data_IF_126810581454
#
_entry.id   IF_126810581454
#
_cell.length_a   1.000
_cell.length_b   1.000
_cell.length_c   1.000
_cell.angle_alpha   90.00
_cell.angle_beta   90.00
_cell.angle_gamma   90.00
#
_symmetry.space_group_name_H-M   'P 1'
#
loop_
_entity.id
_entity.type
_entity.pdbx_description
1 polymer ?
#
# COMPACT_ATOMS: atom_id res chain seq x y z
N UNK A 1 -33.58 2.06 -4.79
CA UNK A 1 -33.80 3.19 -4.16
C UNK A 1 -32.55 2.63 -3.21
N UNK A 2 -32.55 1.59 -2.43
CA UNK A 2 -31.56 1.39 -1.33
C UNK A 2 -30.19 1.74 -1.53
N UNK A 3 -29.54 1.41 -2.82
CA UNK A 3 -28.07 1.40 -3.57
C UNK A 3 -27.97 3.59 -3.21
N UNK A 4 -28.92 4.59 -3.89
CA UNK A 4 -28.64 5.76 -3.81
C UNK A 4 -28.30 5.86 -2.07
N UNK A 5 -29.49 5.55 -1.27
CA UNK A 5 -29.45 5.51 0.00
C UNK A 5 -27.81 4.99 1.07
N UNK A 6 -27.42 4.51 0.46
CA UNK A 6 -26.21 3.84 0.94
C UNK A 6 -24.91 4.38 0.22
N UNK A 7 -24.80 5.02 -1.08
CA UNK A 7 -23.91 5.79 -1.92
C UNK A 7 -23.17 6.68 -0.70
N UNK A 8 -23.89 7.43 0.32
CA UNK A 8 -22.99 8.35 1.24
C UNK A 8 -22.09 7.66 2.29
N UNK A 9 -22.89 6.36 2.47
CA UNK A 9 -22.37 5.88 3.58
C UNK A 9 -20.50 4.85 2.56
N UNK A 10 -20.93 4.47 1.43
CA UNK A 10 -19.71 4.10 0.36
C UNK A 10 -18.40 5.33 0.53
N UNK A 11 -19.16 6.29 0.08
CA UNK A 11 -18.25 7.16 0.16
C UNK A 11 -17.21 7.21 1.29
N UNK A 12 -18.14 8.06 2.56
CA UNK A 12 -17.31 8.26 3.46
C UNK A 12 -16.48 7.34 4.03
N UNK A 13 -16.59 5.19 3.81
CA UNK A 13 -15.77 4.33 3.77
C UNK A 13 -14.69 4.00 2.82
N UNK A 14 -15.31 4.50 1.94
CA UNK A 14 -13.86 4.47 0.59
C UNK A 14 -12.98 5.81 1.14
N UNK A 15 -13.80 7.16 1.20
CA UNK A 15 -12.31 8.00 1.87
C UNK A 15 -11.84 7.34 2.71
N UNK A 16 -12.20 7.13 3.84
CA UNK A 16 -11.01 6.55 5.15
C UNK A 16 -10.12 5.35 4.53
N UNK A 17 -10.69 4.62 3.94
CA UNK A 17 -10.14 3.21 2.82
C UNK A 17 -8.54 3.65 2.46
N UNK A 18 -8.64 4.78 1.45
CA UNK A 18 -8.51 6.07 0.59
C UNK A 18 -7.13 6.51 1.44
N UNK A 19 -7.28 7.08 2.21
CA UNK A 19 -6.50 7.50 3.54
C UNK A 19 -5.54 6.29 4.12
N UNK A 20 -6.14 5.38 4.76
CA UNK A 20 -5.16 4.14 4.47
C UNK A 20 -4.36 3.76 3.28
N UNK A 21 -5.08 3.65 2.20
CA UNK A 21 -4.10 2.95 0.45
C UNK A 21 -3.11 4.33 0.54
N UNK A 22 -3.25 5.37 0.89
CA UNK A 22 -2.26 6.76 0.65
C UNK A 22 -1.16 6.23 1.74
N UNK A 23 -1.20 5.71 2.65
CA UNK A 23 -0.33 5.38 3.77
C UNK A 23 0.71 4.19 3.51
N UNK A 24 -0.36 3.19 2.67
CA UNK A 24 0.21 2.13 1.90
C UNK A 24 0.94 2.31 0.46
N UNK A 25 0.61 3.53 0.18
CA UNK A 25 1.33 3.92 -1.38
C UNK A 25 2.69 4.34 -0.71
N UNK A 26 2.90 4.60 0.27
CA UNK A 26 4.68 5.27 0.93
C UNK A 26 4.83 3.96 0.91
N UNK A 27 4.81 2.80 1.34
CA UNK A 27 5.86 2.00 1.96
C UNK A 27 5.81 0.90 0.72
N UNK A 28 4.81 0.78 -0.20
CA UNK A 28 4.65 -0.12 -1.17
C UNK A 28 5.01 0.15 -2.27
N UNK A 29 4.55 1.46 -3.13
CA UNK A 29 5.62 2.19 -4.10
C UNK A 29 6.64 3.29 -4.09
N UNK A 30 6.59 3.88 -3.15
CA UNK A 30 7.46 5.05 -2.73
C UNK A 30 9.04 4.55 -2.42
N UNK A 31 8.87 3.32 -1.42
CA UNK A 31 9.71 3.27 -0.32
C UNK A 31 10.11 1.38 -1.07
N UNK A 32 9.11 0.73 -1.99
CA UNK A 32 9.39 -0.37 -2.65
C UNK A 32 9.35 -1.42 -1.24
N UNK A 33 8.77 -1.51 -0.57
CA UNK A 33 8.93 -2.16 0.62
C UNK A 33 7.43 -3.07 0.90
N UNK A 34 7.20 -3.91 0.84
CA UNK A 34 6.38 -5.33 0.71
C UNK A 34 5.82 -5.01 2.70
N UNK A 35 5.18 -4.11 2.74
CA UNK A 35 5.11 -3.91 4.34
C UNK A 35 3.59 -4.67 4.37
N UNK A 36 3.56 -5.89 5.52
CA UNK A 36 2.65 -6.61 6.07
C UNK A 36 2.10 -5.97 7.31
N UNK A 37 2.85 -4.75 7.69
CA UNK A 37 2.36 -4.91 9.24
C UNK A 37 1.31 -3.59 9.54
N UNK A 38 0.91 -2.92 8.25
CA UNK A 38 -0.29 -2.61 7.70
C UNK A 38 -1.75 -2.65 8.19
N UNK A 39 -2.17 -4.58 8.13
CA UNK A 39 -3.06 -4.61 8.98
C UNK A 39 -3.08 -4.66 10.08
N UNK A 40 -1.85 -4.83 10.79
CA UNK A 40 -1.48 -4.80 12.40
C UNK A 40 -1.83 -3.04 12.60
N UNK A 41 -1.17 -2.22 12.15
CA UNK A 41 -0.94 -0.71 12.35
C UNK A 41 -2.45 -0.25 12.19
N UNK A 42 -3.40 -0.43 11.40
CA UNK A 42 -4.82 -0.20 11.37
C UNK A 42 -5.34 -0.24 12.52
N UNK A 43 -5.33 -1.84 13.14
CA UNK A 43 -6.06 -2.26 14.13
C UNK A 43 -5.37 -1.40 15.20
N UNK A 44 -4.12 -1.49 15.18
CA UNK A 44 -3.49 -0.66 16.72
C UNK A 44 -4.10 0.77 16.29
N UNK A 45 -4.10 1.72 16.02
CA UNK A 45 -4.63 3.00 15.50
C UNK A 45 -6.46 2.73 15.71
N UNK A 46 -7.26 1.66 15.15
CA UNK A 46 -8.77 1.74 15.51
C UNK A 46 -8.94 1.32 17.23
N UNK A 47 -7.89 0.32 17.97
CA UNK A 47 -7.76 -0.03 18.97
C UNK A 47 -7.43 1.44 19.99
N UNK A 48 -6.21 1.97 19.69
CA UNK A 48 -5.83 3.20 20.93
C UNK A 48 -6.89 4.18 20.81
N UNK A 49 -7.59 4.53 19.45
CA UNK A 49 -8.44 5.41 19.51
C UNK A 49 -9.76 5.28 20.20
N UNK A 50 -9.85 4.11 19.83
CA UNK A 50 -11.44 3.63 20.81
C UNK A 50 -11.06 3.37 22.17
N UNK A 51 -9.91 3.03 22.66
CA UNK A 51 -10.00 2.75 24.26
C UNK A 51 -9.85 4.48 24.99
N UNK A 52 -9.16 5.26 24.01
CA UNK A 52 -8.67 6.45 24.74
C UNK A 52 -9.95 7.21 24.44
N UNK A 53 -11.33 7.01 23.53
CA UNK A 53 -12.16 7.70 23.52
C UNK A 53 -13.48 7.19 24.65
N UNK A 54 -13.46 6.13 25.01
CA UNK A 54 -14.18 5.33 26.14
C UNK A 54 -13.95 5.51 27.77
N UNK A 55 -12.25 5.86 27.34
CA UNK A 55 -11.85 7.00 28.66
C UNK A 55 -12.14 8.23 28.55
N UNK A 56 -12.55 9.27 27.65
CA UNK A 56 -13.04 10.37 28.29
C UNK A 56 -12.52 11.50 26.85
N UNK A 57 -11.43 10.53 26.91
CA UNK A 57 -10.17 11.54 25.90
C UNK A 57 -10.82 12.46 24.84
N UNK A 58 -10.65 13.58 24.18
CA UNK A 58 -11.18 14.44 23.07
C UNK A 58 -10.64 13.32 21.82
N UNK A 59 -11.71 13.32 20.88
CA UNK A 59 -11.59 12.33 19.80
C UNK A 59 -10.19 12.69 18.91
N UNK A 60 -10.38 14.20 18.99
CA UNK A 60 -8.68 14.34 17.94
C UNK A 60 -7.63 14.12 18.70
N UNK A 61 -7.16 14.03 19.72
CA UNK A 61 -6.00 13.44 20.74
C UNK A 61 -5.67 12.25 20.39
N UNK A 62 -6.91 11.34 20.76
CA UNK A 62 -7.16 10.36 20.63
C UNK A 62 -6.72 9.76 19.31
N UNK A 63 -7.34 10.06 17.86
CA UNK A 63 -6.17 9.84 16.78
C UNK A 63 -5.07 10.10 16.38
N UNK A 64 -4.38 11.48 17.44
CA UNK A 64 -2.73 11.78 17.04
C UNK A 64 -2.54 10.68 17.78
N UNK A 65 -2.68 10.42 19.13
CA UNK A 65 -1.97 9.02 19.93
C UNK A 65 -2.22 7.53 19.41
N UNK A 66 -3.24 7.20 18.44
CA UNK A 66 -3.66 6.56 17.74
C UNK A 66 -2.54 6.14 16.42
N UNK A 67 -2.22 7.31 15.92
CA UNK A 67 -1.60 7.79 14.77
C UNK A 67 0.13 7.44 15.27
N UNK A 68 0.66 7.86 16.16
CA UNK A 68 1.62 7.65 16.76
C UNK A 68 2.29 6.56 17.19
N UNK A 69 0.87 5.28 17.78
CA UNK A 69 0.83 4.00 18.28
C UNK A 69 1.56 3.40 17.01
N UNK A 70 1.08 3.62 15.84
CA UNK A 70 1.10 3.28 14.19
C UNK A 70 2.51 3.39 13.69
N UNK A 71 3.06 4.47 14.22
CA UNK A 71 4.02 5.07 13.45
C UNK A 71 5.17 4.21 14.76
N UNK A 72 5.18 3.57 16.22
CA UNK A 72 5.66 2.76 16.56
C UNK A 72 5.97 1.87 16.08
N UNK A 73 4.80 0.99 15.67
CA UNK A 73 4.49 -0.07 14.85
C UNK A 73 5.50 -0.35 13.21
N UNK A 74 5.36 0.78 12.56
CA UNK A 74 6.35 1.11 11.73
C UNK A 74 7.57 0.67 12.19
N UNK A 75 8.17 1.87 13.17
CA UNK A 75 9.48 1.83 14.11
C UNK A 75 10.30 0.41 14.15
N UNK A 76 9.11 -0.40 14.63
CA UNK A 76 9.30 -1.59 15.27
C UNK A 76 9.49 -2.83 13.49
N UNK A 77 8.86 -2.68 12.86
CA UNK A 77 9.21 -3.06 11.45
C UNK A 77 10.57 -2.54 10.89
N UNK A 78 10.56 -1.35 10.95
CA UNK A 78 11.71 -1.06 10.02
C UNK A 78 13.33 -1.31 11.12
N UNK A 79 12.93 -1.61 12.24
CA UNK A 79 14.01 -1.70 12.90
C UNK A 79 14.29 -3.54 12.96
N UNK A 80 13.40 -4.35 13.02
CA UNK A 80 13.89 -5.96 12.49
C UNK A 80 14.56 -5.82 10.86
N UNK A 81 13.83 -5.24 10.18
CA UNK A 81 14.06 -5.37 8.92
C UNK A 81 15.67 -4.77 8.67
N UNK A 82 15.70 -3.24 9.01
CA UNK A 82 17.44 -2.80 8.65
C UNK A 82 18.19 -3.30 9.96
N UNK A 83 18.02 -2.82 11.29
CA UNK A 83 18.69 -3.42 12.21
C UNK A 83 19.27 -4.89 12.31
N UNK A 84 18.39 -5.82 12.24
CA UNK A 84 18.51 -7.24 11.88
C UNK A 84 19.03 -8.26 11.10
N UNK A 85 18.63 -7.66 9.66
CA UNK A 85 18.49 -7.81 8.74
C UNK A 85 17.06 -8.81 8.13
N UNK A 86 15.75 -8.80 9.07
CA UNK A 86 14.87 -9.78 8.28
C UNK A 86 14.39 -9.26 7.12
N UNK A 87 13.79 -10.67 6.39
CA UNK A 87 13.34 -9.81 4.71
C UNK A 87 11.76 -9.27 5.09
N UNK A 88 11.86 -7.86 4.33
CA UNK A 88 10.71 -7.13 4.37
C UNK A 88 9.64 -7.80 5.11
N UNK A 89 9.14 -9.04 3.81
CA UNK A 89 7.59 -9.73 4.07
C UNK A 89 7.64 -9.75 5.71
N UNK A 90 8.81 -10.96 6.36
CA UNK A 90 8.75 -11.80 7.38
C UNK A 90 8.74 -10.38 8.41
N UNK A 91 9.47 -9.42 8.57
CA UNK A 91 9.59 -8.30 9.68
C UNK A 91 7.79 -7.64 9.66
N UNK A 92 7.59 -7.63 8.67
CA UNK A 92 5.96 -6.97 8.43
C UNK A 92 5.25 -8.17 9.26
N UNK A 93 5.19 -9.86 8.86
CA UNK A 93 4.51 -10.38 9.65
C UNK A 93 4.85 -11.03 10.66
N UNK A 94 6.00 -10.52 11.99
CA UNK A 94 6.30 -10.38 13.02
C UNK A 94 5.70 -9.65 13.62
N UNK A 95 5.96 -8.51 13.03
CA UNK A 95 4.95 -6.81 13.96
C UNK A 95 3.90 -7.49 14.06
N UNK A 96 3.14 -7.61 12.89
CA UNK A 96 1.56 -7.87 12.75
C UNK A 96 1.21 -8.87 13.36
N UNK A 97 1.84 -10.07 14.14
CA UNK A 97 1.33 -10.87 15.29
C UNK A 97 2.00 -10.53 16.81
N UNK A 98 3.14 -9.95 16.53
CA UNK A 98 2.69 -8.95 18.00
C UNK A 98 1.98 -7.79 18.63
N UNK A 99 1.19 -7.15 17.30
CA UNK A 99 0.46 -6.37 17.32
C UNK A 99 -1.35 -6.62 17.65
N UNK A 100 -1.37 -7.68 17.11
CA UNK A 100 -2.66 -8.78 17.89
C UNK A 100 -2.50 -9.25 19.06
N UNK A 101 -1.59 -9.29 19.24
CA UNK A 101 -1.39 -9.57 21.18
C UNK A 101 -1.55 -8.49 21.87
N UNK A 102 -0.78 -7.36 21.38
CA UNK A 102 -0.88 -5.75 22.12
C UNK A 102 -2.11 -5.14 21.86
N UNK A 103 -3.09 -5.41 20.38
CA UNK A 103 -4.21 -4.91 20.27
C UNK A 103 -5.46 -5.80 21.53
N UNK A 104 -5.46 -6.70 21.53
CA UNK A 104 -6.23 -7.66 22.06
C UNK A 104 -5.90 -7.12 23.77
N UNK A 105 -4.78 -6.65 24.62
CA UNK A 105 -4.55 -6.74 26.06
C UNK A 105 -4.66 -4.66 25.76
N UNK A 106 -4.75 -4.04 24.95
CA UNK A 106 -5.30 -2.73 25.11
C UNK A 106 -6.77 -2.49 24.80
N UNK A 107 -7.30 -3.47 23.71
CA UNK A 107 -9.07 -3.28 24.14
C UNK A 107 -9.42 -3.77 25.04
N UNK A 108 -8.93 -5.15 26.22
CA UNK A 108 -9.14 -5.35 26.85
C UNK A 108 -10.22 -7.01 27.00
N UNK A 109 -10.35 -6.57 25.10
CA UNK A 109 -11.11 -8.04 24.60
C UNK A 109 -11.31 -8.23 22.84
N UNK A 110 -11.93 -8.91 22.16
CA UNK A 110 -11.79 -8.88 20.82
C UNK A 110 -12.61 -7.67 20.26
N UNK A 111 -13.41 -7.11 20.76
CA UNK A 111 -14.12 -6.03 20.47
C UNK A 111 -14.79 -5.06 21.55
N UNK A 112 -14.32 -4.00 20.89
CA UNK A 112 -14.43 -2.92 21.72
C UNK A 112 -15.57 -1.59 21.22
N UNK A 113 -16.82 -1.28 21.81
CA UNK A 113 -17.37 -0.50 21.16
C UNK A 113 -17.83 0.82 21.99
N UNK A 114 -17.79 2.04 20.77
CA UNK A 114 -17.79 3.17 20.80
C UNK A 114 -18.77 4.32 20.44
N UNK A 115 -19.70 4.09 21.39
CA UNK A 115 -21.04 4.85 20.86
C UNK A 115 -21.16 5.93 20.78
N UNK A 116 -21.55 6.44 19.45
CA UNK A 116 -21.31 8.22 19.13
C UNK A 116 -22.79 8.95 20.09
N UNK A 117 -23.71 7.64 20.76
CA UNK A 117 -24.55 8.25 21.42
C UNK A 117 -24.04 8.83 22.90
N UNK A 118 -22.73 8.08 23.51
CA UNK A 118 -22.51 8.20 24.68
C UNK A 118 -21.02 8.89 24.21
N UNK A 119 -20.38 8.80 23.62
CA UNK A 119 -19.10 9.45 23.61
C UNK A 119 -18.76 10.65 21.97
N UNK A 120 -17.94 11.72 22.75
CA UNK A 120 -17.96 12.49 21.40
C UNK A 120 -16.83 12.12 20.62
N UNK A 121 -17.46 12.04 19.06
CA UNK A 121 -16.89 11.61 18.02
C UNK A 121 -16.91 12.24 16.62
N UNK A 122 -15.98 12.67 16.18
CA UNK A 122 -15.88 13.47 14.70
C UNK A 122 -16.72 13.02 13.52
N UNK A 123 -16.73 11.86 13.71
CA UNK A 123 -17.63 10.80 12.11
C UNK A 123 -18.06 9.93 12.82
N UNK A 124 -19.00 9.76 12.44
CA UNK A 124 -20.48 8.79 12.82
C UNK A 124 -20.71 8.54 11.64
N UNK A 125 -20.79 7.15 11.43
CA UNK A 125 -22.32 6.29 10.30
C UNK A 125 -23.58 7.23 10.30
N UNK A 126 -24.25 6.84 11.62
CA UNK A 126 -25.45 7.82 11.90
C UNK A 126 -25.40 8.78 10.75
N UNK A 127 -24.51 9.80 10.80
CA UNK A 127 -24.88 11.21 10.03
C UNK A 127 -23.44 10.93 8.57
N UNK A 128 -23.71 10.45 7.93
CA UNK A 128 -22.76 10.00 6.45
C UNK A 128 -22.45 10.93 5.97
N UNK A 129 -23.53 12.07 5.40
CA UNK A 129 -23.34 13.56 4.95
C UNK A 129 -22.45 14.57 5.61
N UNK A 130 -22.71 14.24 6.98
CA UNK A 130 -21.46 15.19 8.02
C UNK A 130 -20.31 14.87 8.09
N UNK A 131 -20.18 13.52 7.50
CA UNK A 131 -18.93 12.69 7.84
C UNK A 131 -17.99 12.63 6.79
N UNK A 132 -18.38 12.61 5.77
CA UNK A 132 -17.77 13.15 4.05
C UNK A 132 -16.85 14.29 4.16
N UNK A 133 -17.05 15.59 4.70
CA UNK A 133 -16.66 16.44 4.28
C UNK A 133 -15.50 17.02 5.40
N UNK A 134 -15.57 15.69 6.75
CA UNK A 134 -14.56 15.82 7.82
C UNK A 134 -13.27 15.19 7.07
N UNK A 135 -13.99 13.87 6.33
CA UNK A 135 -12.95 12.80 6.26
C UNK A 135 -12.17 13.97 4.56
N UNK A 136 -13.16 14.33 4.07
CA UNK A 136 -12.92 14.81 3.29
C UNK A 136 -11.77 15.64 3.45
N UNK A 137 -11.61 16.46 4.42
CA UNK A 137 -10.52 18.00 5.15
C UNK A 137 -9.12 16.78 5.18
N UNK A 138 -9.56 15.78 6.28
CA UNK A 138 -8.27 15.05 6.30
C UNK A 138 -7.58 14.13 5.21
N UNK A 139 -8.33 14.13 4.00
CA UNK A 139 -7.63 13.80 3.16
C UNK A 139 -6.77 14.70 2.27
N UNK A 140 -7.30 16.07 2.36
CA UNK A 140 -6.53 16.84 1.64
C UNK A 140 -5.28 17.50 2.93
N UNK A 141 -5.60 17.66 3.94
CA UNK A 141 -4.69 17.91 4.99
C UNK A 141 -3.43 16.98 4.88
N UNK A 142 -4.00 15.60 4.79
CA UNK A 142 -2.56 14.20 4.20
C UNK A 142 -2.14 14.13 3.27
N UNK A 143 -2.54 14.50 2.18
CA UNK A 143 -2.17 15.02 1.24
C UNK A 143 -0.84 16.11 0.56
N UNK A 144 -1.75 16.77 1.03
CA UNK A 144 -0.96 18.34 1.40
C UNK A 144 0.40 18.51 2.22
N UNK A 145 0.25 17.74 3.82
CA UNK A 145 1.12 17.50 4.49
C UNK A 145 2.29 15.98 4.08
N UNK A 146 1.98 15.67 2.72
CA UNK A 146 3.14 14.43 2.42
C UNK A 146 3.50 15.10 1.06
N UNK A 147 2.59 15.85 0.00
CA UNK A 147 3.22 16.48 -0.67
C UNK A 147 4.64 17.74 -0.22
N UNK A 148 4.18 18.48 0.75
CA UNK A 148 5.41 19.53 1.27
C UNK A 148 6.88 18.58 1.53
N UNK A 149 6.62 17.39 2.75
CA UNK A 149 7.10 16.98 3.08
C UNK A 149 8.26 15.72 2.05
N UNK A 150 7.76 15.25 0.65
CA UNK A 150 8.14 14.49 -0.21
C UNK A 150 8.79 15.26 -1.03
N UNK A 151 8.66 17.13 -0.77
CA UNK A 151 9.65 18.13 -1.55
C UNK A 151 10.92 18.02 -0.85
N UNK A 152 11.09 17.71 0.45
CA UNK A 152 12.29 17.95 1.16
C UNK A 152 13.35 17.07 1.16
N UNK A 153 14.68 17.85 1.26
CA UNK A 153 15.96 16.46 1.10
C UNK A 153 15.27 15.12 2.04
N UNK A 154 14.93 14.96 3.00
CA UNK A 154 14.18 14.30 3.52
C UNK A 154 13.59 13.65 2.87
N UNK A 155 12.49 13.59 2.02
CA UNK A 155 11.46 12.99 1.50
C UNK A 155 11.56 12.56 -0.09
N UNK A 156 12.76 13.38 0.09
CA UNK A 156 13.62 13.26 -1.72
C UNK A 156 14.69 11.82 -1.36
N UNK A 157 15.49 11.67 -0.34
CA UNK A 157 15.95 10.79 -0.01
C UNK A 157 15.15 9.25 0.06
N UNK A 158 14.15 9.53 0.88
CA UNK A 158 13.33 8.16 0.88
C UNK A 158 13.20 7.68 -0.83
N UNK A 159 12.19 8.83 -1.05
CA UNK A 159 12.22 8.16 -2.79
C UNK A 159 13.11 7.57 -3.58
N UNK A 160 14.69 7.98 -3.26
CA UNK A 160 15.65 7.68 -3.74
C UNK A 160 16.17 6.46 -3.49
N UNK A 161 15.79 6.30 -2.13
CA UNK A 161 16.50 4.94 -1.56
C UNK A 161 15.43 3.49 -1.70
N UNK A 162 13.95 3.88 -2.10
CA UNK A 162 12.94 3.32 -2.89
C UNK A 162 13.18 3.24 -4.25
N UNK A 163 13.77 3.95 -5.25
CA UNK A 163 13.97 4.20 -6.67
C UNK A 163 15.40 2.84 -6.91
N UNK A 164 16.64 3.20 -6.17
CA UNK A 164 17.94 2.09 -6.47
C UNK A 164 18.75 2.14 -5.09
N UNK A 165 18.71 1.65 -4.01
CA UNK A 165 19.18 1.79 -2.76
C UNK A 165 20.62 1.69 -3.06
N UNK A 166 20.95 0.59 -4.08
CA UNK A 166 22.74 0.76 -4.41
C UNK A 166 23.17 1.95 -4.82
N UNK A 167 22.42 2.75 -5.79
CA UNK A 167 22.53 4.13 -6.25
C UNK A 167 22.87 5.05 -4.72
N UNK A 168 21.53 5.08 -4.03
CA UNK A 168 21.81 5.60 -2.94
C UNK A 168 22.76 5.84 -1.51
N UNK A 169 22.97 4.26 -2.26
CA UNK A 169 24.45 4.23 -0.69
C UNK A 169 25.50 5.29 -1.62
N UNK A 170 26.01 4.67 -2.90
CA UNK A 170 26.95 5.28 -3.24
C UNK A 170 27.15 6.74 -3.29
N UNK A 171 26.11 7.44 -3.16
CA UNK A 171 25.52 9.22 -2.75
C UNK A 171 25.77 9.58 -1.07
N UNK A 172 26.67 8.24 -0.49
CA UNK A 172 26.38 8.26 0.94
C UNK A 172 25.00 8.52 1.92
N UNK A 173 23.95 7.83 1.03
CA UNK A 173 22.58 8.33 1.89
C UNK A 173 22.60 6.96 2.59
N UNK A 174 22.00 7.33 4.00
CA UNK A 174 21.54 6.12 5.08
C UNK A 174 20.81 5.53 4.67
N UNK A 175 20.65 4.54 3.67
CA UNK A 175 19.47 3.19 3.41
C UNK A 175 18.57 2.84 4.43
N UNK A 176 19.18 2.57 4.96
CA UNK A 176 18.18 1.66 6.26
C UNK A 176 17.66 2.68 7.14
N UNK A 177 18.19 3.67 7.45
CA UNK A 177 17.75 5.00 8.26
C UNK A 177 16.21 5.45 7.70
N UNK A 178 16.25 6.05 6.17
CA UNK A 178 15.12 6.37 5.15
C UNK A 178 14.09 5.11 4.96
N UNK A 179 14.89 3.64 4.99
CA UNK A 179 13.86 3.10 5.11
C UNK A 179 12.39 2.48 6.80
N UNK A 180 13.38 2.99 7.93
CA UNK A 180 12.68 3.14 8.66
C UNK A 180 12.09 4.38 8.63
N UNK A 181 12.49 5.60 8.45
CA UNK A 181 11.37 6.36 8.40
C UNK A 181 10.39 6.39 7.54
N UNK A 182 10.00 5.95 6.21
CA UNK A 182 9.48 5.83 5.26
C UNK A 182 8.11 5.34 5.95
N UNK A 183 8.61 3.77 6.52
CA UNK A 183 7.56 2.71 7.49
C UNK A 183 7.22 3.50 8.26
N UNK A 184 7.70 4.24 9.53
CA UNK A 184 7.07 5.12 10.33
C UNK A 184 6.16 6.08 9.53
N UNK A 185 6.47 6.78 8.91
CA UNK A 185 5.11 7.46 8.37
C UNK A 185 4.32 7.06 7.77
N UNK A 186 4.37 5.60 7.20
CA UNK A 186 3.42 4.92 6.64
C UNK A 186 2.60 3.99 7.21
N UNK A 187 2.93 3.94 8.17
CA UNK A 187 2.22 3.01 9.38
C UNK A 187 1.33 4.22 10.51
N UNK A 188 1.95 5.22 10.43
CA UNK A 188 1.34 6.67 11.17
C UNK A 188 -0.26 6.49 10.36
N UNK A 189 -0.20 7.06 9.07
CA UNK A 189 -1.16 7.45 8.00
C UNK A 189 -2.31 6.64 8.27
N UNK A 190 -1.53 5.03 8.40
CA UNK A 190 -2.75 3.74 8.07
C UNK A 190 -3.04 4.01 9.67
N UNK A 191 -2.80 3.79 10.65
CA UNK A 191 -3.03 3.99 11.72
C UNK A 191 -4.42 4.72 12.42
N UNK A 192 -3.92 6.24 11.68
CA UNK A 192 -5.12 6.89 11.82
C UNK A 192 -5.87 6.66 11.20
N UNK A 193 -5.67 6.25 10.06
CA UNK A 193 -7.92 5.64 8.92
C UNK A 193 -7.88 4.84 10.02
N UNK A 194 -6.78 3.81 10.44
CA UNK A 194 -7.95 2.96 11.37
C UNK A 194 -8.76 3.32 12.67
N UNK A 195 -8.03 4.47 13.43
CA UNK A 195 -9.09 5.48 13.99
C UNK A 195 -10.09 6.29 13.54
N UNK A 196 -9.48 6.50 12.53
CA UNK A 196 -11.13 7.16 11.93
C UNK A 196 -12.20 6.59 11.69
N UNK A 197 -12.06 4.82 11.21
CA UNK A 197 -12.73 4.27 10.96
C UNK A 197 -13.37 3.59 12.06
N UNK A 198 -12.47 3.69 13.20
CA UNK A 198 -13.21 2.83 14.50
C UNK A 198 -14.26 4.36 15.19
N UNK A 199 -13.77 5.27 14.81
CA UNK A 199 -14.73 6.04 15.45
C UNK A 199 -16.13 6.43 14.27
N UNK A 200 -16.01 6.11 12.71
CA UNK A 200 -16.78 6.06 11.88
C UNK A 200 -18.28 4.92 12.05
N UNK A 201 -17.71 3.57 12.51
CA UNK A 201 -18.32 2.23 12.84
C UNK A 201 -18.61 2.25 14.07
N UNK A 202 -18.24 3.27 14.96
CA UNK A 202 -18.89 3.24 16.15
C UNK A 202 -18.37 2.11 17.46
N UNK A 203 -17.71 0.81 16.72
CA UNK A 203 -16.62 -0.07 17.03
C UNK A 203 -15.12 -0.34 16.85
N UNK A 204 -14.25 -0.83 17.64
CA UNK A 204 -13.36 -1.64 17.23
C UNK A 204 -12.96 -2.89 17.55
N UNK A 205 -12.48 -3.17 16.15
CA UNK A 205 -12.36 -5.24 15.98
C UNK A 205 -10.72 -5.61 16.14
N UNK A 206 -10.93 -6.53 16.25
CA UNK A 206 -8.85 -7.17 16.00
C UNK A 206 -8.81 -7.32 14.95
N UNK A 207 -9.93 -7.65 14.09
CA UNK A 207 -9.56 -8.48 12.87
C UNK A 207 -10.31 -7.01 11.85
N UNK A 208 -10.46 -5.76 12.14
CA UNK A 208 -10.97 -5.05 11.46
C UNK A 208 -9.74 -4.49 10.62
N UNK A 209 -8.44 -4.62 10.38
CA UNK A 209 -7.56 -4.27 9.81
C UNK A 209 -7.18 -5.56 8.41
N UNK A 210 -8.01 -6.75 8.79
CA UNK A 210 -8.00 -7.91 8.08
C UNK A 210 -8.18 -7.98 6.69
N UNK A 211 -6.89 -7.61 5.69
CA UNK A 211 -7.20 -7.21 4.18
C UNK A 211 -7.03 -6.22 4.04
N UNK A 212 -6.79 -5.78 4.75
CA UNK A 212 -6.49 -3.80 4.08
C UNK A 212 -5.41 -3.61 3.37
N UNK A 213 -4.29 -4.57 3.17
CA UNK A 213 -3.26 -4.57 2.12
C UNK A 213 -4.02 -4.53 1.23
N UNK A 214 -5.03 -5.71 0.72
CA UNK A 214 -5.58 -6.29 -0.81
C UNK A 214 -6.48 -4.85 -1.02
N UNK A 215 -7.09 -4.15 0.08
CA UNK A 215 -8.00 -3.36 -0.47
C UNK A 215 -6.88 -1.87 -1.03
N UNK A 216 -6.10 -2.02 -0.63
CA UNK A 216 -5.00 -0.96 -0.25
C UNK A 216 -4.02 -1.17 -2.14
N UNK A 217 -4.38 -2.16 -2.74
CA UNK A 217 -3.41 -2.47 -3.59
C UNK A 217 -4.23 -2.01 -4.11
N UNK A 218 -6.00 -2.67 -4.62
CA UNK A 218 -6.73 -2.55 -5.37
C UNK A 218 -7.32 -0.70 -5.58
N UNK A 219 -6.87 0.08 -4.41
CA UNK A 219 -7.22 1.67 -4.70
C UNK A 219 -6.08 2.17 -5.16
N UNK A 220 -4.68 1.84 -4.68
CA UNK A 220 -3.41 2.10 -5.57
C UNK A 220 -3.29 1.88 -7.08
N UNK A 221 -3.89 1.07 -7.68
CA UNK A 221 -4.14 0.29 -8.57
C UNK A 221 -4.96 1.66 -9.33
N UNK A 222 -6.30 1.05 -9.25
CA UNK A 222 -7.27 1.94 -9.77
C UNK A 222 -6.78 3.55 -9.99
N UNK A 223 -6.82 3.87 -8.84
CA UNK A 223 -6.24 5.09 -8.02
C UNK A 223 -4.98 5.60 -9.61
N UNK A 224 -4.14 5.19 -9.61
CA UNK A 224 -2.92 5.37 -10.30
C UNK A 224 -3.24 5.41 -11.76
N UNK A 225 -4.15 4.55 -12.28
CA UNK A 225 -4.69 4.25 -13.49
C UNK A 225 -5.46 5.21 -13.63
N UNK A 226 -6.62 5.86 -13.13
CA UNK A 226 -7.35 6.51 -13.28
C UNK A 226 -6.68 8.10 -13.63
N UNK A 227 -5.76 8.32 -12.60
CA UNK A 227 -5.27 9.64 -13.20
C UNK A 227 -3.32 9.28 -13.85
N UNK A 228 -3.09 8.20 -14.21
CA UNK A 228 -2.12 8.38 -15.02
C UNK A 228 -2.35 9.03 -16.48
N UNK A 229 -2.98 9.27 -16.74
CA UNK A 229 -3.61 10.31 -17.90
C UNK A 229 -3.59 11.46 -17.99
N UNK A 230 -3.65 12.60 -16.26
CA UNK A 230 -4.14 13.98 -15.93
C UNK A 230 -2.89 14.12 -15.68
N UNK A 231 -2.04 13.76 -15.19
CA UNK A 231 -0.70 14.07 -14.39
C UNK A 231 0.72 13.88 -13.94
N UNK A 232 1.61 14.01 -13.78
CA UNK A 232 2.58 13.22 -13.51
C UNK A 232 2.98 13.61 -12.19
N UNK A 233 2.15 14.66 -11.60
CA UNK A 233 2.57 15.41 -10.40
C UNK A 233 2.66 14.72 -9.07
N UNK A 234 3.20 14.06 -7.74
CA UNK A 234 2.90 13.51 -7.39
C UNK A 234 1.70 13.80 -5.77
N UNK A 235 1.49 14.85 -5.90
CA UNK A 235 -0.04 14.87 -4.89
C UNK A 235 -1.20 14.20 -5.99
N UNK A 236 -1.32 14.71 -6.98
CA UNK A 236 -2.62 14.08 -8.14
C UNK A 236 -2.09 12.83 -7.52
N UNK A 237 -1.35 11.97 -7.75
CA UNK A 237 -0.98 10.51 -7.57
C UNK A 237 -1.87 10.31 -6.38
N UNK A 238 -1.23 10.72 -5.06
CA UNK A 238 -1.65 10.47 -4.07
C UNK A 238 -3.37 10.67 -4.09
N UNK A 239 -3.45 11.92 -4.21
CA UNK A 239 -5.16 11.90 -4.40
C UNK A 239 -6.42 10.71 -5.27
N UNK A 240 -5.36 10.53 -6.29
CA UNK A 240 -5.65 9.43 -7.33
C UNK A 240 -5.68 8.12 -6.42
N UNK A 241 -5.17 7.93 -5.16
CA UNK A 241 -5.01 6.56 -4.88
C UNK A 241 -6.43 6.74 -3.58
N UNK A 242 -6.81 8.24 -3.22
CA UNK A 242 -8.00 8.35 -2.25
C UNK A 242 -9.24 7.79 -3.13
N UNK A 243 -9.01 8.66 -4.55
CA UNK A 243 -10.58 8.19 -5.28
C UNK A 243 -10.93 6.63 -5.72
N UNK A 244 -9.30 6.47 -5.77
CA UNK A 244 -9.35 4.78 -5.98
C UNK A 244 -9.85 3.45 -5.11
N UNK A 245 -9.68 4.38 -3.47
CA UNK A 245 -10.58 3.92 -2.68
C UNK A 245 -12.09 3.96 -2.48
N UNK A 246 -12.36 5.05 -3.11
CA UNK A 246 -13.75 5.67 -3.33
C UNK A 246 -14.59 4.91 -4.16
N UNK A 247 -13.40 4.96 -5.40
CA UNK A 247 -14.19 3.84 -6.17
C UNK A 247 -14.40 2.50 -6.06
N UNK A 248 -13.32 1.61 -5.27
CA UNK A 248 -13.10 0.38 -5.04
C UNK A 248 -14.81 0.02 -4.01
N UNK A 249 -15.03 1.01 -2.93
CA UNK A 249 -16.34 1.17 -1.97
C UNK A 249 -17.52 1.23 -2.80
N UNK A 250 -17.71 2.15 -3.91
CA UNK A 250 -18.73 2.06 -5.00
C UNK A 250 -19.12 1.04 -5.43
N UNK A 251 -17.99 0.21 -5.90
CA UNK A 251 -18.37 -1.11 -6.73
C UNK A 251 -18.42 -2.34 -5.66
N UNK A 252 -18.04 -2.19 -4.47
CA UNK A 252 -18.60 -2.86 -4.04
C UNK A 252 -19.85 -2.41 -3.15
N UNK A 253 -20.43 -1.48 -2.93
CA UNK A 253 -21.68 -1.99 -2.69
C UNK A 253 -22.70 -1.61 -3.33
N UNK A 254 -22.70 -1.41 -4.46
CA UNK A 254 -23.13 -1.60 -6.05
C UNK A 254 -23.83 -3.42 -5.56
N UNK A 255 -22.91 -4.31 -5.66
CA UNK A 255 -22.84 -5.32 -5.40
C UNK A 255 -23.72 -6.13 -4.36
N UNK A 256 -23.32 -5.84 -3.27
CA UNK A 256 -23.90 -5.95 -2.18
C UNK A 256 -25.95 -5.42 -2.64
N UNK A 257 -25.76 -4.25 -3.20
CA UNK A 257 -26.98 -3.58 -3.65
C UNK A 257 -28.12 -4.60 -4.71
N UNK A 258 -27.37 -5.59 -5.28
CA UNK A 258 -27.79 -6.88 -5.84
C UNK A 258 -28.29 -8.10 -5.56
N UNK A 259 -28.22 -7.93 -3.75
CA UNK A 259 -28.75 -8.88 -3.11
C UNK A 259 -27.86 -10.59 -2.60
N UNK A 260 -26.88 -10.39 -3.13
CA UNK A 260 -25.33 -11.08 -2.39
C UNK A 260 -25.50 -10.93 -1.03
N UNK A 261 -25.23 -12.22 -0.31
CA UNK A 261 -25.16 -12.05 1.03
C UNK A 261 -23.61 -11.84 1.72
N UNK A 262 -24.08 -10.91 2.99
CA UNK A 262 -23.01 -9.92 3.43
C UNK A 262 -21.65 -10.96 3.95
N UNK A 263 -22.01 -12.48 4.02
CA UNK A 263 -20.91 -13.47 4.61
C UNK A 263 -19.79 -13.70 3.02
N UNK A 264 -20.33 -13.30 1.92
CA UNK A 264 -19.82 -13.36 0.67
C UNK A 264 -18.94 -12.22 0.54
N UNK A 265 -19.14 -11.06 1.45
CA UNK A 265 -18.23 -9.88 1.07
C UNK A 265 -16.55 -9.99 0.88
N UNK A 266 -16.24 -10.81 1.51
CA UNK A 266 -14.26 -11.47 1.76
C UNK A 266 -14.38 -12.00 0.42
N UNK A 267 -14.89 -12.85 0.06
CA UNK A 267 -14.65 -13.39 -1.24
C UNK A 267 -14.84 -12.78 -2.11
N UNK A 268 -15.86 -11.83 -2.69
CA UNK A 268 -16.60 -10.57 -3.33
C UNK A 268 -15.06 -9.64 -3.68
N UNK A 269 -14.98 -9.36 -2.36
CA UNK A 269 -13.56 -7.73 -1.95
C UNK A 269 -12.51 -8.56 -3.03
N UNK A 270 -11.89 -10.22 -2.99
CA UNK A 270 -11.14 -10.78 -3.79
C UNK A 270 -11.17 -10.84 -5.02
N UNK A 271 -12.82 -11.26 -5.29
CA UNK A 271 -12.56 -10.98 -7.16
C UNK A 271 -12.73 -9.93 -7.61
N UNK A 272 -13.38 -8.95 -6.93
CA UNK A 272 -13.45 -7.40 -7.38
C UNK A 272 -12.21 -7.07 -7.56
N UNK A 273 -10.75 -7.35 -6.83
CA UNK A 273 -9.43 -6.97 -6.58
C UNK A 273 -8.60 -7.96 -7.59
N UNK A 274 -8.69 -8.78 -7.98
CA UNK A 274 -8.70 -9.82 -8.91
C UNK A 274 -8.85 -9.46 -10.27
N UNK A 275 -10.18 -8.82 -10.66
CA UNK A 275 -10.67 -8.27 -11.82
C UNK A 275 -9.68 -6.78 -12.02
N UNK A 276 -9.59 -6.39 -10.88
CA UNK A 276 -8.49 -4.68 -11.34
C UNK A 276 -7.30 -5.06 -11.29
N UNK A 277 -6.52 -5.52 -11.09
CA UNK A 277 -5.38 -6.02 -11.25
C UNK A 277 -4.96 -7.39 -12.91
N UNK A 278 -6.22 -8.12 -12.61
CA UNK A 278 -6.46 -8.76 -14.32
C UNK A 278 -6.29 -8.07 -15.35
N UNK A 279 -7.61 -7.38 -15.38
CA UNK A 279 -8.01 -6.48 -17.20
C UNK A 279 -7.04 -5.77 -17.16
N UNK A 280 -6.11 -4.99 -16.78
CA UNK A 280 -4.87 -3.76 -17.11
C UNK A 280 -4.00 -4.82 -17.72
N UNK A 281 -3.64 -5.82 -17.32
CA UNK A 281 -2.35 -6.94 -17.36
C UNK A 281 -2.86 -7.60 -19.05
N UNK A 282 -4.22 -8.20 -18.45
CA UNK A 282 -4.53 -8.76 -20.28
C UNK A 282 -4.87 -8.18 -21.23
N UNK A 283 -5.49 -6.95 -20.88
CA UNK A 283 -5.49 -5.80 -22.15
C UNK A 283 -3.54 -5.21 -22.12
N UNK A 284 -2.82 -5.42 -21.83
CA UNK A 284 -1.49 -5.27 -21.85
C UNK A 284 -1.16 -6.46 -23.00
N UNK A 285 -1.28 -7.65 -22.76
CA UNK A 285 -0.85 -8.27 -23.39
C UNK A 285 -1.43 -9.40 -24.86
N UNK A 286 -2.58 -9.34 -24.41
CA UNK A 286 -3.60 -8.47 -25.73
C UNK A 286 -3.02 -7.39 -27.21
N UNK A 287 -2.87 -6.43 -26.76
CA UNK A 287 -2.07 -5.51 -27.85
C UNK A 287 -0.50 -5.43 -27.74
N UNK A 288 -0.01 -6.33 -27.23
CA UNK A 288 1.48 -7.25 -27.64
C UNK A 288 1.35 -8.12 -28.41
N UNK A 289 0.17 -8.82 -28.28
CA UNK A 289 0.03 -9.96 -29.35
C UNK A 289 -0.33 -9.48 -30.81
N UNK A 290 -1.44 -8.30 -30.28
CA UNK A 290 -1.37 -7.69 -32.03
C UNK A 290 -0.53 -7.12 -32.68
N UNK A 291 1.03 -6.31 -32.34
CA UNK A 291 1.63 -5.91 -32.50
C UNK A 291 2.96 -6.71 -33.49
N UNK A 292 3.26 -8.37 -32.47
CA UNK A 292 3.99 -9.24 -32.62
C UNK A 292 3.18 -9.85 -33.94
N UNK A 293 1.87 -10.19 -33.98
CA UNK A 293 0.98 -10.62 -35.74
C UNK A 293 1.27 -9.73 -37.00
N UNK A 294 1.54 -8.06 -36.78
CA UNK A 294 1.87 -7.20 -37.59
C UNK A 294 3.24 -7.20 -38.06
N UNK A 295 4.20 -7.23 -36.85
CA UNK A 295 5.38 -7.95 -37.28
C UNK A 295 5.93 -8.92 -38.23
N UNK A 296 5.28 -10.29 -38.07
CA UNK A 296 5.33 -11.28 -38.93
C UNK A 296 4.95 -11.01 -40.38
N UNK A 297 3.80 -10.14 -40.52
CA UNK A 297 2.88 -9.96 -41.76
C UNK A 297 3.56 -9.52 -42.48
N UNK A 298 4.86 -7.85 -42.26
CA UNK A 298 5.60 -7.44 -43.16
C UNK A 298 6.99 -7.94 -43.09
N UNK A 299 7.12 -8.96 -42.56
CA UNK A 299 8.40 -9.89 -42.82
C UNK A 299 8.46 -11.16 -44.13
N UNK A 300 7.20 -11.23 -44.34
CA UNK A 300 6.72 -12.22 -45.23
C UNK A 300 6.94 -11.38 -47.12
N UNK A 301 6.41 -10.14 -46.44
CA UNK A 301 6.48 -9.40 -47.78
C UNK A 301 7.97 -8.64 -48.79
N UNK A 302 9.03 -9.25 -48.08
CA UNK A 302 10.05 -8.55 -48.88
C UNK A 302 11.30 -9.83 -49.53
N UNK A 303 11.03 -9.67 -50.92
CA UNK A 303 12.01 -10.67 -51.66
C UNK A 303 13.33 -10.28 -50.95
N UNK A 304 13.89 -11.71 -51.34
CA UNK A 304 15.23 -11.80 -50.68
C UNK A 304 16.50 -11.27 -51.94
N UNK A 305 16.96 -10.05 -51.21
CA UNK A 305 18.11 -9.46 -51.41
C UNK A 305 19.18 -10.60 -51.55
N UNK A 306 20.17 -11.08 -52.32
CA UNK A 306 21.21 -11.57 -53.08
C UNK A 306 22.39 -10.81 -52.00
N UNK A 307 23.06 -11.70 -50.56
CA UNK A 307 23.52 -11.81 -49.76
C UNK A 307 24.64 -12.92 -50.01
N UNK A 308 25.55 -12.45 -50.54
CA UNK A 308 27.34 -12.90 -50.89
C UNK A 308 27.47 -13.24 -49.29
N UNK A 309 28.32 -14.44 -49.27
CA UNK A 309 29.01 -14.82 -48.06
C UNK A 309 29.94 -14.02 -47.58
N UNK A 310 30.12 -12.98 -46.83
CA UNK A 310 30.73 -12.46 -45.88
C UNK A 310 31.91 -13.68 -45.00
N UNK A 311 33.22 -13.44 -45.48
CA UNK A 311 34.32 -14.60 -44.79
C UNK A 311 34.22 -14.11 -42.96
N UNK A 312 33.51 -14.77 -42.45
CA UNK A 312 34.01 -15.13 -41.26
C UNK A 312 35.28 -15.25 -40.64
N UNK A 313 36.18 -14.42 -39.93
CA UNK A 313 37.58 -14.37 -39.73
C UNK A 313 37.22 -15.08 -38.12
N UNK A 314 37.68 -16.06 -37.83
CA UNK A 314 38.01 -16.55 -36.72
C UNK A 314 39.54 -16.63 -36.42
N UNK A 315 39.53 -15.21 -35.01
CA UNK A 315 40.68 -15.06 -34.27
C UNK A 315 40.54 -16.02 -33.64
N UNK A 316 42.03 -16.93 -33.44
CA UNK A 316 42.58 -18.13 -32.70
C UNK A 316 42.61 -17.56 -31.26
N UNK A 317 41.95 -18.06 -30.43
CA UNK A 317 41.57 -17.50 -28.92
C UNK A 317 43.06 -18.93 -28.28
N UNK A 318 44.21 -18.46 -28.12
CA UNK A 318 45.14 -19.19 -27.58
C UNK A 318 44.81 -19.30 -25.74
N UNK A 319 44.70 -20.27 -25.86
CA UNK A 319 43.90 -21.05 -24.32
C UNK A 319 45.82 -21.23 -23.91
N UNK A 320 46.15 -20.54 -22.89
CA UNK A 320 47.26 -20.50 -21.86
C UNK A 320 46.92 -22.03 -20.81
N UNK A 321 47.64 -22.85 -21.32
CA UNK A 321 47.38 -24.22 -20.03
C UNK A 321 48.32 -23.89 -19.27
N UNK A 322 48.22 -23.66 -18.03
CA UNK A 322 48.36 -23.97 -16.98
C UNK A 322 49.24 -25.32 -16.28
N UNK A 323 50.49 -25.38 -15.79
CA UNK A 323 51.15 -26.76 -15.99
C UNK A 323 50.61 -27.28 -14.53
N UNK A 324 50.79 -28.60 -14.49
CA UNK A 324 50.32 -29.34 -13.64
C UNK A 324 51.54 -29.79 -12.82
N UNK A 325 52.19 -28.94 -11.69
CA UNK A 325 52.75 -29.72 -10.25
C UNK A 325 51.84 -30.82 -9.23
N UNK A 326 52.31 -32.17 -10.08
CA UNK A 326 52.38 -33.35 -9.35
C UNK A 326 54.03 -33.67 -8.80
N UNK A 327 53.93 -33.91 -7.70
CA UNK A 327 54.42 -34.74 -6.67
C UNK A 327 56.61 -34.03 -6.66
N UNK A 328 56.80 -33.73 -5.55
CA UNK A 328 57.78 -34.36 -4.88
C UNK A 328 57.59 -34.85 -3.38
N UNK A 329 57.71 -36.05 -2.97
CA UNK A 329 57.92 -36.59 -1.83
C UNK A 329 59.38 -36.82 -1.17
N UNK A 330 59.34 -36.99 -0.34
CA UNK A 330 61.10 -37.18 0.20
C UNK A 330 62.12 -36.22 0.42
N UNK A 331 62.37 -36.19 2.10
CA UNK A 331 63.23 -36.14 2.79
C UNK A 331 62.63 -35.64 4.24
#
# INVERSE_FOLDING_TARGET
MEFINALPTAISQGLIWGIMAIGFYISYKVLDFSDLTVDGSFCTGGAVCAVLIVSGVNPGLALLVGMLAGMAAGLLTGLLHAGMGIPPILSGILTQLMLYSINLKIMGGANLTVSARTFAVWVSSANATIAIPIILAFVVVIVFVLYWFFGTEVGCSIRATGNNPNMSRAQGINTNFYKVLGLVISNGIVALAGGLLAQYQGFADINMGRGAIVIGLAAIIVGTAVVKKISRNFAIKMGGVALGGVIYYIVLQAVIAMGLDTDLLKMLSAVVVAIFLGVPHLRKKLMEGKHVGKKKGKAVAAEPEDIAPERVVVEDVVVEEEPNQEEVHDA
#
